data_IF_229039738893
#
_entry.id   IF_229039738893
#
_cell.length_a   1.000
_cell.length_b   1.000
_cell.length_c   1.000
_cell.angle_alpha   90.00
_cell.angle_beta   90.00
_cell.angle_gamma   90.00
#
_symmetry.space_group_name_H-M   'P 1'
#
loop_
_entity.id
_entity.type
_entity.pdbx_description
1 polymer ?
#
# COMPACT_ATOMS: atom_id res chain seq x y z
N UNK A 1 4.86 -1.75 -2.29
CA UNK A 1 5.73 -1.21 -3.39
C UNK A 1 5.62 -2.54 -3.99
N UNK A 2 7.09 -3.36 -3.85
CA UNK A 2 6.79 -4.59 -4.56
C UNK A 2 5.97 -5.46 -5.27
N UNK A 3 5.34 -5.61 -4.29
CA UNK A 3 3.42 -6.05 -4.58
C UNK A 3 3.16 -5.12 -5.91
N UNK A 4 2.73 -4.24 -5.94
CA UNK A 4 2.54 -3.17 -7.05
C UNK A 4 3.19 -3.24 -8.26
N UNK A 5 4.32 -3.32 -8.37
CA UNK A 5 5.25 -3.27 -9.28
C UNK A 5 5.42 -4.99 -9.94
N UNK A 6 5.32 -5.62 -8.96
CA UNK A 6 4.87 -7.51 -9.72
C UNK A 6 3.64 -7.37 -10.33
N UNK A 7 2.78 -7.04 -9.59
CA UNK A 7 1.40 -6.62 -10.24
C UNK A 7 1.33 -6.21 -11.26
N UNK A 8 1.55 -4.86 -11.90
CA UNK A 8 1.70 -4.55 -12.99
C UNK A 8 2.51 -5.22 -14.29
N UNK A 9 3.62 -5.73 -13.47
CA UNK A 9 4.43 -6.64 -14.81
C UNK A 9 3.70 -7.72 -15.16
N UNK A 10 3.50 -8.84 -14.53
CA UNK A 10 2.52 -9.77 -14.48
C UNK A 10 1.20 -9.42 -15.12
N UNK A 11 0.55 -8.76 -14.92
CA UNK A 11 -0.85 -8.20 -15.31
C UNK A 11 -0.79 -8.09 -16.74
N UNK A 12 -0.26 -7.76 -18.05
CA UNK A 12 0.03 -8.08 -19.26
C UNK A 12 -0.06 -10.20 -19.64
N UNK A 13 0.22 -10.95 -18.52
CA UNK A 13 0.57 -12.57 -19.08
C UNK A 13 -1.32 -12.44 -18.82
N UNK A 14 -1.61 -12.33 -17.34
CA UNK A 14 -3.20 -12.88 -16.52
C UNK A 14 -3.27 -11.90 -15.60
N UNK A 15 -4.39 -11.91 -14.93
CA UNK A 15 -5.30 -11.42 -13.90
C UNK A 15 -4.47 -12.26 -12.60
N UNK A 16 -4.50 -13.66 -12.74
CA UNK A 16 -4.17 -14.58 -12.06
C UNK A 16 -2.75 -14.34 -11.43
N UNK A 17 -1.84 -14.32 -12.28
CA UNK A 17 -0.55 -14.66 -11.78
C UNK A 17 0.05 -13.48 -11.58
N UNK A 18 -1.20 -12.03 -12.14
CA UNK A 18 -0.39 -11.17 -11.60
C UNK A 18 -0.79 -10.87 -10.00
N UNK A 19 -1.81 -11.39 -9.87
CA UNK A 19 -2.15 -11.32 -8.17
C UNK A 19 -1.13 -12.63 -7.22
N UNK A 20 -1.19 -13.64 -7.69
CA UNK A 20 -0.52 -14.88 -7.09
C UNK A 20 1.03 -14.67 -6.83
N UNK A 21 1.65 -13.84 -7.96
CA UNK A 21 2.94 -13.46 -8.06
C UNK A 21 3.12 -12.19 -7.21
N UNK A 22 2.02 -11.42 -7.22
CA UNK A 22 2.37 -10.35 -6.36
C UNK A 22 2.41 -10.38 -4.75
N UNK A 23 1.42 -11.68 -4.27
CA UNK A 23 1.40 -12.13 -2.90
C UNK A 23 2.91 -13.07 -2.83
N UNK A 24 3.07 -13.62 -3.78
CA UNK A 24 4.12 -14.67 -3.65
C UNK A 24 5.16 -14.06 -3.24
N UNK A 25 5.59 -12.98 -3.96
CA UNK A 25 6.87 -11.72 -3.95
C UNK A 25 6.91 -10.74 -2.77
N UNK A 26 5.70 -10.74 -2.48
CA UNK A 26 5.17 -9.67 -1.08
C UNK A 26 5.44 -10.90 0.14
N UNK A 27 5.14 -11.87 -0.06
CA UNK A 27 5.31 -13.22 1.33
C UNK A 27 7.07 -13.69 1.31
N UNK A 28 7.56 -13.92 -0.04
CA UNK A 28 9.01 -14.12 0.34
C UNK A 28 9.84 -12.66 0.44
N UNK A 29 9.58 -11.67 0.89
CA UNK A 29 10.41 -10.60 1.01
C UNK A 29 9.82 -10.21 2.15
N UNK A 30 8.74 -10.80 3.06
CA UNK A 30 8.22 -10.49 4.34
C UNK A 30 9.17 -10.91 5.26
N UNK A 31 8.94 -12.16 5.16
CA UNK A 31 9.65 -13.69 5.30
C UNK A 31 11.54 -12.94 5.29
N UNK A 32 12.05 -13.04 4.32
CA UNK A 32 13.17 -12.59 4.27
C UNK A 32 13.71 -11.07 5.19
N UNK A 33 13.11 -10.27 4.95
CA UNK A 33 12.66 -9.38 6.25
C UNK A 33 12.63 -9.96 7.79
N UNK A 34 11.86 -10.89 8.04
CA UNK A 34 12.08 -11.42 9.32
C UNK A 34 13.20 -11.32 9.66
N UNK A 35 13.61 -13.12 8.91
CA UNK A 35 15.12 -14.07 8.96
C UNK A 35 16.17 -13.10 8.81
N UNK A 36 16.24 -11.85 8.39
CA UNK A 36 17.28 -10.83 7.96
C UNK A 36 17.31 -9.56 9.56
N UNK A 37 16.38 -10.02 10.74
CA UNK A 37 16.44 -9.08 12.04
C UNK A 37 16.86 -7.67 12.04
N UNK A 38 16.50 -6.82 10.75
CA UNK A 38 16.89 -5.76 10.79
C UNK A 38 15.80 -4.77 12.02
N UNK A 39 16.69 -4.52 12.75
CA UNK A 39 16.06 -3.65 14.28
C UNK A 39 15.91 -2.52 14.51
N UNK A 40 16.88 -1.98 12.59
CA UNK A 40 17.12 -0.60 12.60
C UNK A 40 16.34 0.16 12.02
N UNK A 41 15.49 1.42 12.51
CA UNK A 41 14.11 2.19 12.39
C UNK A 41 14.54 3.04 10.90
N UNK A 42 16.09 3.21 10.97
CA UNK A 42 16.52 4.65 9.99
C UNK A 42 16.91 3.32 8.30
N UNK A 43 17.52 2.11 8.75
CA UNK A 43 17.63 1.31 7.23
C UNK A 43 16.22 1.57 6.88
N UNK A 44 15.55 1.10 8.23
CA UNK A 44 14.12 0.69 7.00
C UNK A 44 13.53 1.99 6.30
N UNK A 45 13.97 3.28 6.90
CA UNK A 45 13.06 4.46 6.52
C UNK A 45 13.45 4.48 5.07
N UNK A 46 15.22 4.08 5.44
CA UNK A 46 15.85 4.68 4.05
C UNK A 46 15.78 3.54 2.95
N UNK A 47 15.66 2.61 3.39
CA UNK A 47 15.24 1.26 2.44
C UNK A 47 13.77 1.24 1.75
N UNK A 48 12.74 1.75 2.55
CA UNK A 48 11.33 1.95 2.29
C UNK A 48 11.44 3.13 0.98
N UNK A 49 11.85 4.31 1.55
CA UNK A 49 12.06 5.56 0.49
C UNK A 49 12.65 5.11 -0.61
N UNK A 50 14.13 4.26 -0.95
CA UNK A 50 14.30 3.88 -1.68
C UNK A 50 13.61 2.83 -3.10
N UNK A 51 12.85 1.87 -1.77
CA UNK A 51 11.62 1.51 -2.87
C UNK A 51 10.64 1.78 -3.33
N UNK A 52 10.55 3.39 -2.77
CA UNK A 52 9.09 3.52 -3.08
C UNK A 52 9.70 4.30 -4.88
N UNK A 53 10.76 4.83 -4.43
CA UNK A 53 11.31 5.50 -5.65
C UNK A 53 11.84 4.69 -7.03
N UNK A 54 12.04 3.63 -6.54
CA UNK A 54 13.19 2.77 -7.46
C UNK A 54 11.16 1.88 -8.14
N UNK A 55 10.65 1.77 -7.08
CA UNK A 55 9.32 1.41 -7.81
C UNK A 55 8.12 2.02 -8.82
N UNK A 56 8.43 3.60 -8.15
CA UNK A 56 7.71 4.42 -9.37
C UNK A 56 8.35 4.43 -10.91
N UNK A 57 9.58 4.74 -10.81
CA UNK A 57 10.56 4.83 -11.96
C UNK A 57 10.28 3.42 -13.10
N UNK A 58 10.41 2.36 -12.67
CA UNK A 58 10.05 0.94 -13.11
C UNK A 58 8.18 1.40 -13.60
N UNK A 59 7.45 1.60 -12.86
CA UNK A 59 6.26 1.80 -12.96
C UNK A 59 6.09 3.03 -14.32
N UNK A 60 6.26 3.96 -13.90
CA UNK A 60 6.29 5.00 -14.66
C UNK A 60 7.37 4.60 -16.01
N UNK A 61 8.53 4.97 -15.93
CA UNK A 61 9.60 5.06 -17.27
C UNK A 61 9.52 3.38 -17.81
N UNK A 62 9.94 2.56 -16.88
CA UNK A 62 9.75 0.68 -17.62
C UNK A 62 8.99 0.20 -18.17
N UNK A 63 7.51 0.37 -17.06
CA UNK A 63 6.28 0.00 -18.05
C UNK A 63 5.14 1.03 -18.57
N UNK A 64 5.62 2.19 -18.70
CA UNK A 64 5.21 3.38 -19.34
C UNK A 64 3.43 2.95 -19.38
N UNK A 65 3.08 3.08 -17.53
CA UNK A 65 1.38 3.31 -17.40
C UNK A 65 1.21 4.53 -17.46
N UNK A 66 0.30 4.92 -18.58
CA UNK A 66 -0.08 5.87 -18.67
C UNK A 66 -1.26 6.34 -17.34
N UNK A 67 -1.19 7.51 -15.95
CA UNK A 67 -1.59 7.65 -15.77
C UNK A 67 -3.42 8.40 -16.47
N UNK A 68 -4.64 7.59 -15.71
CA UNK A 68 -5.90 7.52 -16.23
C UNK A 68 -6.69 8.85 -15.58
N UNK A 69 -7.00 9.30 -16.27
CA UNK A 69 -6.98 11.23 -15.70
C UNK A 69 -8.66 10.41 -15.43
N UNK A 70 -9.94 11.10 -14.86
CA UNK A 70 -11.61 11.15 -15.41
C UNK A 70 -12.15 10.24 -15.44
N UNK A 71 -12.22 8.90 -14.99
CA UNK A 71 -13.05 7.87 -14.57
C UNK A 71 -13.46 7.40 -13.23
N UNK A 72 -14.39 8.53 -12.87
CA UNK A 72 -14.77 7.78 -11.40
C UNK A 72 -15.17 6.22 -11.06
N UNK A 73 -14.67 5.95 -10.34
CA UNK A 73 -15.03 4.54 -9.99
C UNK A 73 -16.34 4.24 -9.31
N UNK A 74 -17.25 3.42 -10.29
CA UNK A 74 -18.22 3.35 -9.62
C UNK A 74 -18.84 2.79 -8.57
N UNK A 75 -18.43 2.40 -6.86
CA UNK A 75 -18.30 1.99 -6.27
C UNK A 75 -20.12 1.07 -6.08
N UNK A 76 -20.32 -0.41 -6.32
CA UNK A 76 -21.65 -0.81 -5.99
C UNK A 76 -21.78 -1.60 -4.67
N UNK A 77 -22.78 -1.22 -4.00
CA UNK A 77 -22.95 -1.50 -2.24
C UNK A 77 -22.28 -2.87 -1.94
N UNK A 78 -22.41 -3.78 -2.94
CA UNK A 78 -22.11 -5.32 -3.04
C UNK A 78 -19.88 -5.36 -2.73
N UNK A 79 -19.72 -4.74 -3.14
CA UNK A 79 -18.28 -4.14 -3.57
C UNK A 79 -17.72 -3.80 -2.39
N UNK A 80 -18.52 -2.90 -2.23
CA UNK A 80 -18.09 -2.22 -0.65
C UNK A 80 -18.29 -3.09 0.74
N UNK A 81 -19.13 -3.90 0.27
CA UNK A 81 -19.76 -4.66 2.20
C UNK A 81 -18.63 -6.22 1.60
N UNK A 82 -18.09 -6.39 0.62
CA UNK A 82 -17.49 -7.30 0.87
C UNK A 82 -15.85 -6.47 0.74
N UNK A 83 -15.63 -5.58 0.81
CA UNK A 83 -14.45 -4.42 1.14
C UNK A 83 -14.04 -4.73 2.08
N UNK A 84 -14.91 -4.19 3.17
CA UNK A 84 -15.55 -4.16 4.66
C UNK A 84 -15.09 -4.93 5.38
N UNK A 85 -15.70 -6.31 4.75
CA UNK A 85 -15.68 -7.78 5.83
C UNK A 85 -14.49 -8.59 5.47
N UNK A 86 -13.79 -8.25 4.48
CA UNK A 86 -12.49 -9.16 4.00
C UNK A 86 -11.48 -7.82 5.04
N UNK A 87 -11.77 -6.93 4.86
CA UNK A 87 -10.74 -5.80 6.09
C UNK A 87 -10.80 -6.12 6.66
N UNK A 88 -11.61 -6.13 7.74
CA UNK A 88 -12.07 -7.05 9.22
C UNK A 88 -11.68 -7.97 9.09
N UNK A 89 -11.46 -8.90 8.47
CA UNK A 89 -11.00 -10.54 8.45
C UNK A 89 -9.86 -10.08 8.58
N UNK A 90 -8.77 -9.16 7.84
CA UNK A 90 -7.60 -9.12 7.66
C UNK A 90 -6.76 -8.82 9.08
N UNK A 91 -7.68 -7.44 9.56
CA UNK A 91 -7.50 -7.33 10.89
C UNK A 91 -7.24 -8.09 11.85
N UNK A 92 -8.56 -8.63 12.25
CA UNK A 92 -8.90 -9.83 13.31
C UNK A 92 -7.90 -10.63 13.31
N UNK A 93 -7.50 -11.14 11.89
CA UNK A 93 -6.11 -11.95 11.56
C UNK A 93 -4.81 -11.65 12.47
N UNK A 94 -4.28 -10.49 11.35
CA UNK A 94 -3.43 -9.71 11.98
C UNK A 94 -3.02 -9.75 13.73
N UNK A 95 -4.19 -9.06 14.23
CA UNK A 95 -4.34 -9.20 15.63
C UNK A 95 -3.97 -10.65 16.44
N UNK A 96 -4.70 -11.61 16.09
CA UNK A 96 -4.61 -12.68 16.66
C UNK A 96 -3.23 -13.33 16.23
N UNK A 97 -2.31 -13.17 15.23
CA UNK A 97 -1.06 -13.47 14.53
C UNK A 97 -0.05 -12.46 15.46
N UNK A 98 -0.21 -11.37 15.96
CA UNK A 98 0.03 -10.55 16.88
C UNK A 98 0.66 -11.49 18.49
N UNK A 99 -0.79 -11.59 18.44
CA UNK A 99 -0.82 -12.37 20.09
C UNK A 99 -0.11 -13.43 20.08
N UNK A 100 0.12 -14.70 19.22
CA UNK A 100 1.05 -15.78 19.14
C UNK A 100 2.78 -14.96 18.54
N UNK A 101 2.54 -15.02 17.67
CA UNK A 101 4.07 -15.00 16.83
C UNK A 101 4.66 -13.43 17.16
N UNK A 102 3.92 -12.49 18.02
CA UNK A 102 4.80 -11.02 18.53
C UNK A 102 4.84 -9.90 17.61
N UNK A 103 4.89 -8.62 17.94
CA UNK A 103 4.49 -7.56 17.24
C UNK A 103 5.32 -7.55 15.75
N UNK A 104 6.39 -8.33 15.83
CA UNK A 104 6.98 -8.12 14.57
C UNK A 104 6.08 -8.94 13.08
N UNK A 105 5.53 -10.10 13.80
CA UNK A 105 5.21 -11.02 12.95
C UNK A 105 3.75 -10.32 12.66
N UNK A 106 2.98 -9.41 13.76
CA UNK A 106 1.60 -8.64 13.65
C UNK A 106 2.18 -7.60 12.45
N UNK A 107 2.69 -6.82 12.45
CA UNK A 107 3.11 -5.78 12.17
C UNK A 107 3.14 -6.10 10.31
N UNK A 108 3.38 -7.33 10.36
CA UNK A 108 4.46 -7.86 8.89
C UNK A 108 2.58 -8.16 8.20
N UNK A 109 1.68 -9.09 8.92
CA UNK A 109 0.30 -9.02 8.85
C UNK A 109 -0.77 -7.66 8.71
N UNK A 110 -0.52 -6.84 9.60
CA UNK A 110 -1.24 -5.55 9.29
C UNK A 110 -0.62 -4.68 7.73
N UNK A 111 0.56 -5.00 6.93
CA UNK A 111 0.61 -4.37 6.38
C UNK A 111 0.50 -5.30 4.76
N UNK A 112 -0.22 -6.22 4.94
CA UNK A 112 -0.53 -6.92 4.22
C UNK A 112 -1.53 -6.45 3.15
N UNK A 113 -1.60 -6.67 1.64
CA UNK A 113 -1.99 -5.77 0.48
C UNK A 113 -3.17 -5.99 0.72
N UNK A 114 -4.22 -6.31 1.77
CA UNK A 114 -5.70 -6.70 1.90
C UNK A 114 -6.52 -5.27 1.07
N UNK A 115 -5.93 -4.26 1.11
CA UNK A 115 -6.75 -2.81 0.44
C UNK A 115 -6.34 -2.73 -0.67
N UNK A 116 -5.09 -3.45 -1.31
CA UNK A 116 -5.03 -3.37 -2.61
C UNK A 116 -5.59 -4.58 -3.28
N UNK A 117 -6.11 -5.87 -2.58
CA UNK A 117 -6.43 -6.98 -3.46
C UNK A 117 -8.16 -6.18 -3.78
N UNK A 118 -8.59 -5.62 -2.52
CA UNK A 118 -10.16 -5.11 -3.17
C UNK A 118 -10.22 -3.92 -4.13
N UNK A 119 -9.32 -3.10 -4.15
CA UNK A 119 -8.75 -2.12 -4.85
C UNK A 119 -8.21 -3.16 -6.80
N UNK A 120 -7.81 -3.76 -6.64
CA UNK A 120 -7.10 -4.52 -7.57
C UNK A 120 -8.76 -4.89 -8.70
N UNK A 121 -9.50 -6.07 -7.81
CA UNK A 121 -10.76 -6.61 -7.92
C UNK A 121 -11.76 -5.85 -8.65
N UNK A 122 -11.99 -4.35 -7.70
CA UNK A 122 -12.65 -3.46 -8.62
C UNK A 122 -12.23 -2.98 -9.59
N UNK A 123 -11.07 -2.54 -9.85
CA UNK A 123 -11.03 -1.77 -11.63
C UNK A 123 -10.63 -2.71 -12.54
N UNK A 124 -9.82 -4.10 -11.80
CA UNK A 124 -10.21 -4.88 -12.89
C UNK A 124 -11.23 -5.07 -13.35
N UNK A 125 -11.97 -5.53 -13.19
CA UNK A 125 -13.59 -6.07 -13.16
C UNK A 125 -14.05 -4.83 -14.12
N UNK A 126 -14.13 -3.75 -13.06
CA UNK A 126 -15.01 -2.64 -13.76
C UNK A 126 -14.25 -1.88 -15.17
N UNK A 127 -13.51 -1.43 -14.76
CA UNK A 127 -12.47 -0.50 -16.33
C UNK A 127 -11.37 -1.49 -16.62
N UNK A 128 -11.14 -2.59 -16.34
CA UNK A 128 -9.80 -3.39 -16.89
C UNK A 128 -8.55 -3.32 -16.66
N UNK A 129 -7.42 -3.80 -17.38
CA UNK A 129 -6.57 -4.11 -16.47
C UNK A 129 -5.58 -2.95 -16.84
N UNK A 130 -5.94 -1.95 -18.21
CA UNK A 130 -4.93 -0.75 -17.63
C UNK A 130 -5.57 0.20 -16.43
N UNK A 131 -6.76 0.34 -16.14
CA UNK A 131 -6.93 1.16 -15.58
C UNK A 131 -6.83 0.57 -14.04
N UNK A 132 -6.97 -0.59 -13.77
CA UNK A 132 -6.05 -1.35 -12.58
C UNK A 132 -4.38 -0.99 -12.53
N UNK A 133 -4.01 -1.20 -13.37
CA UNK A 133 -2.59 -0.72 -13.32
C UNK A 133 -2.20 0.96 -13.09
N UNK A 134 -3.20 1.53 -14.14
CA UNK A 134 -2.68 3.11 -13.46
C UNK A 134 -3.57 3.59 -12.26
N UNK A 135 -4.73 3.05 -11.85
CA UNK A 135 -4.83 3.06 -9.96
C UNK A 135 -3.53 2.63 -8.93
N UNK A 136 -3.34 1.25 -9.57
CA UNK A 136 -1.96 1.04 -8.52
C UNK A 136 -0.89 1.96 -8.56
N UNK A 137 -0.24 1.64 -9.73
CA UNK A 137 0.89 3.45 -10.16
C UNK A 137 0.28 4.46 -9.00
N UNK A 138 -0.64 4.85 -8.94
CA UNK A 138 -0.91 5.79 -7.93
C UNK A 138 -1.08 5.86 -6.89
N UNK A 139 -1.32 4.81 -6.09
CA UNK A 139 -1.42 3.58 -4.65
C UNK A 139 -0.29 3.44 -4.51
N UNK A 140 1.21 3.83 -5.02
CA UNK A 140 2.65 3.86 -5.01
C UNK A 140 2.80 4.91 -4.26
N UNK A 141 2.30 5.97 -4.53
CA UNK A 141 2.75 7.12 -4.11
C UNK A 141 1.59 7.83 -2.62
N UNK A 142 0.62 7.32 -2.74
CA UNK A 142 -0.19 7.00 -1.70
C UNK A 142 -0.05 6.60 -0.59
N UNK A 143 1.08 5.43 -0.74
CA UNK A 143 1.66 4.38 0.33
C UNK A 143 2.80 5.43 0.94
N UNK A 144 3.42 6.61 0.33
CA UNK A 144 3.92 7.65 1.39
C UNK A 144 3.30 7.52 2.52
N UNK A 145 1.80 8.51 2.48
CA UNK A 145 1.73 9.13 3.38
C UNK A 145 1.04 8.46 4.93
N UNK A 146 0.93 6.94 4.16
CA UNK A 146 0.77 5.93 5.45
C UNK A 146 1.81 5.38 5.81
N UNK A 147 3.22 5.48 5.90
CA UNK A 147 4.34 5.75 6.13
C UNK A 147 4.63 7.45 7.32
N UNK A 148 4.12 8.01 6.59
CA UNK A 148 4.23 9.65 7.42
C UNK A 148 3.77 9.81 8.80
N UNK A 149 2.60 8.65 8.47
CA UNK A 149 1.58 8.98 9.54
C UNK A 149 1.99 7.57 10.73
N UNK A 150 2.78 6.64 10.11
CA UNK A 150 3.32 6.08 11.32
C UNK A 150 4.41 6.76 11.78
N UNK A 151 5.59 7.28 11.51
CA UNK A 151 6.33 8.25 11.25
C UNK A 151 6.46 9.19 12.71
N UNK A 152 4.80 9.95 12.18
CA UNK A 152 4.65 10.76 13.05
C UNK A 152 3.84 10.41 14.40
N UNK A 153 3.16 9.09 14.58
CA UNK A 153 2.70 8.39 15.32
C UNK A 153 3.89 7.88 16.30
N UNK A 154 4.73 7.71 15.99
CA UNK A 154 5.74 6.94 16.56
C UNK A 154 6.57 7.70 17.65
N UNK A 155 6.69 9.46 17.04
CA UNK A 155 6.75 10.36 17.87
C UNK A 155 6.13 10.94 19.02
N UNK A 156 5.07 11.25 18.10
CA UNK A 156 3.26 11.95 19.06
C UNK A 156 2.68 11.28 20.01
N UNK A 157 3.08 9.70 19.95
CA UNK A 157 2.05 9.01 20.98
C UNK A 157 2.72 9.00 22.37
N UNK A 158 4.04 9.52 22.69
CA UNK A 158 5.22 9.55 23.69
C UNK A 158 4.26 11.00 24.38
N UNK A 159 4.62 11.96 24.04
CA UNK A 159 3.90 13.18 24.40
C UNK A 159 2.26 13.67 24.82
N UNK A 160 1.82 12.85 23.50
CA UNK A 160 0.32 13.54 23.37
C UNK A 160 -0.88 11.92 23.72
N UNK A 161 -0.14 10.72 24.36
CA UNK A 161 -0.55 9.69 24.45
C UNK A 161 -1.33 9.21 23.52
N UNK A 162 -2.21 8.41 23.29
CA UNK A 162 -2.68 7.42 22.17
C UNK A 162 -3.62 8.16 20.80
N UNK A 163 -4.51 8.88 21.72
CA UNK A 163 -6.09 10.01 20.99
C UNK A 163 -5.18 11.18 20.41
N UNK A 164 -4.20 11.95 21.17
CA UNK A 164 -3.73 13.03 20.90
C UNK A 164 -2.64 12.59 19.63
N UNK A 165 -1.90 11.88 19.96
CA UNK A 165 -0.42 10.90 18.62
C UNK A 165 -1.70 10.29 17.71
N UNK A 166 -2.82 9.97 17.63
CA UNK A 166 -3.51 9.46 16.53
C UNK A 166 -4.02 11.35 15.89
N UNK A 167 -4.58 11.63 16.52
CA UNK A 167 -5.16 13.21 15.56
C UNK A 167 -4.04 13.71 15.02
N UNK A 168 -3.06 13.94 15.97
CA UNK A 168 -1.68 14.43 15.37
C UNK A 168 -0.99 13.37 13.61
N UNK A 169 -1.30 12.53 14.07
CA UNK A 169 -0.55 11.88 12.99
C UNK A 169 -1.60 11.85 11.73
N UNK A 170 -2.92 12.09 11.92
CA UNK A 170 -4.31 11.50 10.90
C UNK A 170 -3.68 13.20 9.92
N UNK A 171 -3.60 14.02 10.42
CA UNK A 171 -3.52 15.51 10.12
C UNK A 171 -2.35 15.71 9.39
N UNK A 172 -1.23 15.36 9.70
CA UNK A 172 -0.09 15.47 9.23
C UNK A 172 0.34 14.46 7.93
N UNK A 173 -0.50 13.17 8.01
CA UNK A 173 -0.33 12.12 6.91
C UNK A 173 -1.67 12.71 5.15
N UNK A 174 -2.46 13.38 6.37
CA UNK A 174 -3.60 14.13 5.30
C UNK A 174 -2.97 15.34 4.35
N UNK A 175 -2.21 16.12 5.19
CA UNK A 175 -1.87 17.18 4.53
C UNK A 175 -0.59 16.35 3.59
N UNK A 176 -0.04 15.46 4.08
CA UNK A 176 1.14 15.16 3.08
C UNK A 176 0.25 14.43 1.78
N UNK A 177 -0.73 13.75 2.14
CA UNK A 177 -1.32 13.43 0.88
C UNK A 177 -1.90 14.38 0.23
N UNK A 178 -2.13 15.57 0.66
CA UNK A 178 -2.43 16.71 -0.29
C UNK A 178 -1.68 17.15 -1.07
N UNK A 179 -0.44 17.25 -0.53
CA UNK A 179 0.75 18.13 -0.86
C UNK A 179 1.14 17.03 -2.17
N UNK A 180 1.39 15.83 -1.93
CA UNK A 180 1.45 14.76 -3.08
C UNK A 180 0.58 14.57 -4.48
N UNK A 181 -0.43 14.86 -4.15
CA UNK A 181 -1.63 14.56 -5.33
C UNK A 181 -1.23 16.14 -5.97
N UNK A 182 -1.56 17.32 -5.28
CA UNK A 182 -1.09 18.49 -5.84
C UNK A 182 0.13 18.36 -6.67
N UNK A 183 1.42 18.01 -6.50
CA UNK A 183 2.71 17.69 -7.12
C UNK A 183 2.10 16.73 -8.56
N UNK A 184 1.18 15.50 -7.99
CA UNK A 184 1.29 14.95 -9.19
C UNK A 184 0.18 15.12 -10.30
N UNK A 185 -0.56 15.73 -9.88
CA UNK A 185 -1.65 16.68 -11.06
C UNK A 185 -0.98 18.36 -11.59
N UNK A 186 0.25 18.30 -11.25
CA UNK A 186 1.01 19.32 -11.88
C UNK A 186 1.72 18.69 -12.94
N UNK A 187 2.18 17.10 -13.06
CA UNK A 187 2.81 16.78 -13.90
C UNK A 187 2.00 15.74 -15.24
N UNK A 188 1.07 15.57 -15.14
CA UNK A 188 -0.12 15.32 -15.88
C UNK A 188 -0.68 15.86 -16.46
N UNK A 189 -0.91 17.25 -16.27
CA UNK A 189 -1.56 18.74 -17.24
C UNK A 189 -0.14 19.11 -18.27
#
# INVERSE_FOLDING_TARGET
CLFIVIYILLLKLNFWLALGGAFLVWLLFSFGLLLAGFNSFAISMISYVCLVVISYNIVEKGLKVRSVSGKQIRYTSTIMIFRAIFSGFVIVFAVVVTKVGGPLLGGMFVMFPAMFVGIIFMTYFSQGAAFSAAVMKSSILGAISVVIYGLVARFAYIPFGLIGGTVISIFVSFASSYFIHGYMARRTS
#
